data_IF_165234344022
#
_entry.id   IF_165234344022
#
_cell.length_a   1.000
_cell.length_b   1.000
_cell.length_c   1.000
_cell.angle_alpha   90.00
_cell.angle_beta   90.00
_cell.angle_gamma   90.00
#
_symmetry.space_group_name_H-M   'P 1'
#
loop_
_entity.id
_entity.type
_entity.pdbx_description
1 polymer ?
#
# COMPACT_ATOMS: atom_id res chain seq x y z
N UNK A 1 -17.68 20.02 -64.33
CA UNK A 1 -16.84 18.95 -65.20
C UNK A 1 -16.46 18.28 -63.51
N UNK A 2 -15.82 17.20 -64.31
CA UNK A 2 -14.38 16.07 -63.47
C UNK A 2 -14.02 16.92 -61.82
N UNK A 3 -13.24 18.28 -62.52
CA UNK A 3 -12.61 19.14 -61.06
C UNK A 3 -13.47 19.44 -60.57
N UNK A 4 -15.21 19.83 -60.93
CA UNK A 4 -15.81 20.47 -59.93
C UNK A 4 -16.50 19.36 -58.69
N UNK A 5 -16.54 17.89 -59.35
CA UNK A 5 -16.75 17.30 -57.99
C UNK A 5 -15.71 17.28 -57.65
N UNK A 6 -14.22 17.33 -58.01
CA UNK A 6 -13.06 16.63 -57.10
C UNK A 6 -12.98 17.77 -55.99
N UNK A 7 -12.83 19.11 -56.21
CA UNK A 7 -13.10 20.42 -55.75
C UNK A 7 -14.07 20.31 -54.79
N UNK A 8 -15.43 19.64 -54.88
CA UNK A 8 -16.72 19.55 -53.67
C UNK A 8 -16.20 18.75 -52.92
N UNK A 9 -15.39 17.12 -53.52
CA UNK A 9 -15.19 16.33 -52.64
C UNK A 9 -13.85 16.51 -51.37
N UNK A 10 -12.64 17.87 -51.95
CA UNK A 10 -11.95 17.90 -51.25
C UNK A 10 -12.25 19.03 -50.34
N UNK A 11 -13.37 19.96 -50.35
CA UNK A 11 -13.70 20.88 -49.38
C UNK A 11 -14.79 20.14 -48.34
N UNK A 12 -15.15 19.32 -48.59
CA UNK A 12 -16.09 18.18 -47.65
C UNK A 12 -15.40 17.11 -46.80
N UNK A 13 -13.81 16.92 -47.41
CA UNK A 13 -12.87 15.93 -46.84
C UNK A 13 -12.43 17.15 -45.78
N UNK A 14 -11.98 18.12 -45.81
CA UNK A 14 -11.09 19.33 -45.19
C UNK A 14 -12.19 19.33 -44.26
N UNK A 15 -14.05 20.15 -44.14
CA UNK A 15 -14.36 20.42 -43.54
C UNK A 15 -14.91 18.83 -42.43
N UNK A 16 -14.55 17.77 -42.58
CA UNK A 16 -14.77 16.59 -41.59
C UNK A 16 -13.41 16.32 -41.01
N UNK A 17 -12.23 16.79 -41.40
CA UNK A 17 -11.08 16.52 -40.90
C UNK A 17 -10.51 17.43 -39.66
N UNK A 18 -11.23 19.03 -39.79
CA UNK A 18 -11.55 19.69 -38.76
C UNK A 18 -12.36 19.73 -37.97
N UNK A 19 -13.65 18.89 -38.18
CA UNK A 19 -14.78 18.59 -37.09
C UNK A 19 -13.80 17.51 -36.17
N UNK A 20 -13.22 16.66 -36.84
CA UNK A 20 -12.48 15.20 -35.86
C UNK A 20 -11.18 16.18 -35.17
N UNK A 21 -10.52 16.66 -35.46
CA UNK A 21 -9.45 17.76 -35.11
C UNK A 21 -10.09 18.27 -33.37
N UNK A 22 -11.18 19.15 -33.81
CA UNK A 22 -11.85 19.64 -32.73
C UNK A 22 -12.65 18.60 -31.50
N UNK A 23 -12.95 17.72 -32.16
CA UNK A 23 -13.75 16.70 -31.41
C UNK A 23 -12.69 16.03 -30.51
N UNK A 24 -11.40 15.94 -30.93
CA UNK A 24 -10.55 15.27 -30.31
C UNK A 24 -9.75 16.25 -29.10
N UNK A 25 -9.49 17.66 -29.26
CA UNK A 25 -9.16 18.82 -28.26
C UNK A 25 -10.45 18.72 -27.13
N UNK A 26 -11.81 18.87 -27.64
CA UNK A 26 -12.90 19.11 -27.24
C UNK A 26 -12.66 17.76 -25.94
N UNK A 27 -12.27 16.87 -26.18
CA UNK A 27 -12.00 15.25 -25.21
C UNK A 27 -11.02 15.31 -24.45
N UNK A 28 -9.72 15.95 -24.91
CA UNK A 28 -8.59 16.22 -24.41
C UNK A 28 -8.66 17.12 -23.15
N UNK A 29 -9.48 18.28 -23.69
CA UNK A 29 -10.03 19.27 -22.69
C UNK A 29 -10.84 18.83 -21.12
N UNK A 30 -11.10 18.00 -21.82
CA UNK A 30 -12.19 17.49 -20.65
C UNK A 30 -11.73 16.76 -19.69
N UNK A 31 -11.18 15.77 -20.56
CA UNK A 31 -10.21 15.21 -19.50
C UNK A 31 -8.82 15.49 -18.64
N UNK A 32 -8.49 16.37 -19.14
CA UNK A 32 -7.41 17.28 -18.41
C UNK A 32 -8.30 18.25 -17.12
N UNK A 33 -9.45 18.94 -17.50
CA UNK A 33 -9.93 19.23 -16.69
C UNK A 33 -10.74 18.41 -15.51
N UNK A 34 -10.92 17.18 -15.86
CA UNK A 34 -11.48 16.29 -14.65
C UNK A 34 -10.14 15.78 -13.79
N UNK A 35 -8.95 15.70 -14.52
CA UNK A 35 -7.71 15.17 -14.04
C UNK A 35 -7.29 16.02 -13.07
N UNK A 36 -7.07 17.49 -13.43
CA UNK A 36 -7.07 18.66 -12.81
C UNK A 36 -7.80 18.74 -11.40
N UNK A 37 -9.57 18.44 -11.64
CA UNK A 37 -10.04 18.61 -10.48
C UNK A 37 -10.32 17.24 -9.57
N UNK A 38 -9.87 15.86 -9.63
CA UNK A 38 -9.13 14.90 -9.11
C UNK A 38 -7.97 15.23 -8.39
N UNK A 39 -6.87 15.98 -9.33
CA UNK A 39 -6.04 16.46 -8.04
C UNK A 39 -6.26 17.69 -7.38
N UNK A 40 -6.56 18.41 -7.12
CA UNK A 40 -7.22 19.07 -6.67
C UNK A 40 -8.06 18.56 -5.28
N UNK A 41 -8.92 17.75 -5.53
CA UNK A 41 -9.55 17.19 -4.61
C UNK A 41 -9.02 16.27 -3.76
N UNK A 42 -7.59 15.74 -4.20
CA UNK A 42 -6.14 15.05 -3.46
C UNK A 42 -5.75 15.74 -2.48
N UNK A 43 -5.56 16.82 -2.85
CA UNK A 43 -4.76 17.84 -1.85
C UNK A 43 -5.79 18.67 -0.86
N UNK A 44 -6.96 19.06 -1.26
CA UNK A 44 -8.37 18.76 -0.48
C UNK A 44 -7.97 18.27 0.90
N UNK A 45 -8.13 16.72 0.37
CA UNK A 45 -8.39 15.82 1.45
C UNK A 45 -7.09 15.37 2.14
N UNK A 46 -5.82 15.34 1.80
CA UNK A 46 -4.99 15.52 2.02
C UNK A 46 -4.74 16.52 3.53
N UNK A 47 -4.86 18.15 2.90
CA UNK A 47 -5.48 18.90 4.18
C UNK A 47 -6.16 18.47 5.20
N UNK A 48 -6.95 18.13 4.61
CA UNK A 48 -7.97 17.64 5.78
C UNK A 48 -7.76 16.60 7.07
N UNK A 49 -7.21 15.36 6.37
CA UNK A 49 -6.01 14.70 7.14
C UNK A 49 -5.15 14.82 8.25
N UNK A 50 -3.75 16.11 7.52
CA UNK A 50 -3.00 16.68 7.87
C UNK A 50 -3.90 17.60 9.10
N UNK A 51 -5.23 18.55 9.30
CA UNK A 51 -5.61 19.17 10.41
C UNK A 51 -6.41 18.61 10.85
N UNK A 52 -7.00 16.95 11.19
CA UNK A 52 -7.80 16.88 11.94
C UNK A 52 -6.32 15.76 12.90
N UNK A 53 -5.09 15.60 12.24
CA UNK A 53 -3.45 14.98 13.16
C UNK A 53 -3.38 15.79 13.91
N UNK A 54 -3.36 17.63 13.37
CA UNK A 54 -2.21 18.28 14.25
C UNK A 54 -3.25 18.91 15.60
N UNK A 55 -5.02 18.72 15.66
CA UNK A 55 -5.86 19.19 16.68
C UNK A 55 -6.02 17.76 17.81
N UNK A 56 -4.80 16.76 17.73
CA UNK A 56 -5.42 15.71 18.46
C UNK A 56 -3.79 15.36 18.84
N UNK A 57 -3.09 16.71 19.26
CA UNK A 57 -1.43 16.80 19.62
C UNK A 57 -1.43 17.48 21.28
N UNK A 58 -2.56 18.00 21.43
CA UNK A 58 -2.60 19.05 22.14
C UNK A 58 -3.35 19.06 23.87
N UNK A 59 -3.85 17.84 23.68
CA UNK A 59 -4.57 16.91 24.65
C UNK A 59 -4.42 15.75 25.02
N UNK A 60 -3.08 15.29 25.69
CA UNK A 60 -2.92 13.83 26.94
C UNK A 60 -1.62 14.13 27.29
N UNK A 61 -1.48 14.57 28.26
CA UNK A 61 -0.08 14.58 29.26
C UNK A 61 -0.81 14.38 30.77
N UNK A 62 -1.08 13.22 31.02
CA UNK A 62 -1.68 12.55 32.28
C UNK A 62 -0.24 12.72 33.29
N UNK A 63 -0.43 13.55 34.28
CA UNK A 63 0.72 13.53 35.41
C UNK A 63 1.27 12.86 36.36
N UNK A 64 2.35 12.22 36.38
CA UNK A 64 2.98 11.26 36.61
C UNK A 64 3.02 10.94 38.34
N UNK A 65 2.58 10.19 39.10
CA UNK A 65 2.56 9.74 40.39
C UNK A 65 4.05 9.98 40.87
N UNK A 66 4.54 10.89 41.63
CA UNK A 66 5.29 10.80 42.64
C UNK A 66 5.21 10.03 44.00
N UNK A 67 5.90 8.48 44.17
CA UNK A 67 6.13 8.43 45.71
C UNK A 67 6.94 7.48 45.98
N UNK A 68 8.05 7.40 46.74
CA UNK A 68 9.32 7.21 47.08
C UNK A 68 9.27 6.05 48.24
N UNK A 69 10.24 5.37 49.08
CA UNK A 69 10.54 5.07 50.20
C UNK A 69 9.64 2.94 49.88
N UNK A 70 9.93 2.20 50.52
CA UNK A 70 11.25 2.21 51.80
C UNK A 70 12.09 0.46 51.17
N UNK A 71 12.88 0.24 51.64
CA UNK A 71 13.14 -0.46 52.92
C UNK A 71 14.21 -2.11 52.75
N UNK A 72 14.98 -2.29 52.77
CA UNK A 72 16.23 -3.32 53.00
C UNK A 72 15.79 -4.83 53.37
N UNK A 73 15.96 -5.80 52.66
CA UNK A 73 16.67 -6.41 54.24
C UNK A 73 17.75 -7.93 52.76
N UNK A 74 19.03 -8.11 53.59
CA UNK A 74 19.78 -8.89 53.14
C UNK A 74 19.40 -10.46 53.25
N UNK A 75 19.97 -11.59 52.69
CA UNK A 75 21.33 -12.62 53.35
C UNK A 75 21.23 -13.97 52.72
N UNK A 76 22.20 -14.13 52.29
CA UNK A 76 22.66 -15.66 52.29
C UNK A 76 22.13 -16.81 51.51
N UNK A 77 23.00 -17.02 50.14
CA UNK A 77 23.68 -18.14 50.28
C UNK A 77 23.29 -19.46 49.37
N UNK A 78 24.32 -19.96 48.30
CA UNK A 78 23.81 -20.65 47.12
C UNK A 78 23.77 -22.77 47.50
N UNK A 79 23.04 -23.39 46.70
CA UNK A 79 23.67 -24.63 46.35
C UNK A 79 23.34 -25.02 45.22
N UNK A 80 24.85 -25.85 44.76
CA UNK A 80 24.62 -26.23 43.29
C UNK A 80 23.87 -27.38 42.88
N UNK A 81 24.20 -27.80 41.49
CA UNK A 81 24.14 -29.04 41.08
C UNK A 81 23.11 -29.76 40.11
N UNK A 82 22.77 -29.63 39.27
CA UNK A 82 23.32 -30.88 37.91
C UNK A 82 22.15 -31.71 37.52
N UNK A 83 21.76 -31.95 36.30
CA UNK A 83 21.62 -33.05 35.49
C UNK A 83 20.59 -33.16 35.05
N UNK A 84 20.02 -33.98 34.21
CA UNK A 84 20.49 -34.32 32.88
C UNK A 84 19.36 -34.69 31.87
N UNK A 85 19.95 -35.04 30.31
CA UNK A 85 19.36 -35.38 29.30
C UNK A 85 17.81 -36.08 29.36
N UNK A 86 17.19 -36.63 28.31
CA UNK A 86 16.68 -36.62 27.34
C UNK A 86 15.22 -37.13 26.67
N UNK A 87 14.84 -37.49 25.80
CA UNK A 87 15.32 -37.51 24.57
C UNK A 87 14.31 -36.73 23.06
N UNK A 88 14.15 -37.23 22.46
CA UNK A 88 13.13 -36.82 21.10
C UNK A 88 12.04 -37.72 21.02
N UNK A 89 11.24 -37.37 19.99
CA UNK A 89 10.69 -38.21 18.93
C UNK A 89 9.67 -38.16 18.03
N UNK A 90 9.39 -38.01 17.08
CA UNK A 90 8.23 -37.85 15.84
C UNK A 90 6.86 -37.89 16.32
N UNK A 91 5.90 -37.67 15.35
CA UNK A 91 4.71 -38.05 14.53
C UNK A 91 4.15 -37.54 13.98
N UNK A 92 3.76 -37.84 12.58
CA UNK A 92 3.55 -37.14 11.35
C UNK A 92 1.95 -37.57 11.34
N UNK A 93 0.88 -36.21 10.92
CA UNK A 93 -0.07 -36.87 9.89
C UNK A 93 -1.59 -37.21 10.19
N UNK A 94 -2.52 -36.24 10.42
CA UNK A 94 -3.60 -36.81 9.13
C UNK A 94 -4.67 -35.67 9.12
N UNK A 95 -4.47 -35.25 7.29
CA UNK A 95 -6.33 -35.34 7.16
C UNK A 95 -7.24 -35.32 8.14
N UNK A 96 -8.44 -34.06 8.28
CA UNK A 96 -9.40 -34.52 7.40
C UNK A 96 -10.19 -33.08 6.66
N UNK A 97 -11.33 -33.34 6.26
CA UNK A 97 -11.92 -32.16 5.48
C UNK A 97 -13.45 -32.50 5.91
N UNK A 98 -14.25 -31.17 5.96
CA UNK A 98 -15.57 -31.23 6.48
C UNK A 98 -16.05 -29.99 5.39
N UNK A 99 -17.32 -30.41 5.21
CA UNK A 99 -17.88 -29.81 3.94
C UNK A 99 -18.33 -28.09 3.76
N UNK A 100 -18.56 -27.56 2.85
CA UNK A 100 -19.07 -26.67 2.88
C UNK A 100 -20.64 -26.33 3.20
N UNK A 101 -21.06 -25.27 3.71
CA UNK A 101 -22.66 -25.39 4.16
C UNK A 101 -23.14 -23.54 3.24
N UNK A 102 -24.04 -23.68 2.20
CA UNK A 102 -24.99 -22.34 1.93
C UNK A 102 -24.86 -21.42 2.76
N UNK A 103 -25.09 -20.56 3.05
CA UNK A 103 -26.03 -19.52 3.73
C UNK A 103 -26.83 -18.37 2.36
N UNK A 104 -28.24 -17.91 2.75
CA UNK A 104 -28.85 -17.16 1.13
C UNK A 104 -28.96 -15.80 1.79
N UNK A 105 -29.09 -15.14 1.04
CA UNK A 105 -29.03 -13.63 1.24
C UNK A 105 -30.64 -13.53 0.77
N UNK A 106 -30.95 -12.53 1.92
CA UNK A 106 -32.44 -12.09 1.62
C UNK A 106 -32.64 -11.23 2.81
N UNK A 107 -33.44 -9.39 2.43
CA UNK A 107 -33.16 -8.24 2.41
C UNK A 107 -34.33 -8.21 3.33
N UNK A 108 -34.29 -6.61 4.24
CA UNK A 108 -34.77 -6.03 4.61
C UNK A 108 -35.95 -5.87 6.08
N UNK A 109 -36.06 -4.94 6.41
CA UNK A 109 -37.08 -4.07 7.74
C UNK A 109 -36.87 -4.44 9.09
N UNK A 110 -36.61 -3.69 10.05
CA UNK A 110 -37.00 -3.00 11.53
C UNK A 110 -38.20 -2.78 11.41
N UNK A 111 -38.94 -2.33 12.66
CA UNK A 111 -38.44 -2.01 13.98
C UNK A 111 -39.38 -3.24 15.41
N UNK A 112 -38.38 -3.26 16.32
CA UNK A 112 -39.21 -3.10 18.02
C UNK A 112 -38.44 -2.53 18.59
N UNK A 113 -38.52 -2.25 19.99
CA UNK A 113 -37.71 -2.24 21.08
C UNK A 113 -38.41 -3.14 22.39
N UNK A 114 -37.33 -3.55 23.13
CA UNK A 114 -37.61 -3.44 24.58
C UNK A 114 -36.00 -3.16 25.08
N UNK A 115 -36.35 -2.78 26.31
CA UNK A 115 -35.34 -2.53 27.50
C UNK A 115 -34.28 -3.50 28.09
N UNK A 116 -33.21 -4.06 28.24
CA UNK A 116 -32.20 -3.45 29.45
C UNK A 116 -30.90 -3.66 30.09
N UNK A 117 -30.16 -3.56 30.54
CA UNK A 117 -29.28 -3.64 31.05
C UNK A 117 -28.21 -3.01 30.53
N UNK A 118 -27.33 -2.64 31.77
CA UNK A 118 -25.88 -1.59 31.46
C UNK A 118 -24.61 -2.18 31.63
N UNK A 119 -23.54 -1.99 30.51
CA UNK A 119 -22.17 -2.25 30.78
C UNK A 119 -21.47 -1.67 29.78
N UNK A 120 -21.12 -0.72 29.87
CA UNK A 120 -20.28 0.22 28.80
C UNK A 120 -19.18 -0.23 28.47
N UNK A 121 -18.86 -0.51 26.58
CA UNK A 121 -17.82 0.10 25.84
C UNK A 121 -18.05 1.00 25.22
N UNK A 122 -17.73 2.16 25.00
CA UNK A 122 -17.97 3.24 24.10
C UNK A 122 -16.88 3.04 23.28
N UNK A 123 -17.15 2.83 22.05
CA UNK A 123 -15.82 3.05 21.19
C UNK A 123 -15.58 4.24 20.72
N UNK A 124 -14.23 5.01 21.08
CA UNK A 124 -13.79 6.22 21.26
C UNK A 124 -14.30 6.48 19.39
N UNK A 125 -15.05 8.20 19.34
CA UNK A 125 -15.69 8.44 18.37
C UNK A 125 -14.24 9.10 17.11
N UNK A 126 -13.13 9.06 17.69
CA UNK A 126 -11.80 9.18 16.74
C UNK A 126 -11.23 8.74 16.01
N UNK A 127 -11.92 7.05 16.22
CA UNK A 127 -11.38 5.99 15.45
C UNK A 127 -12.19 5.99 14.46
N UNK A 128 -13.49 6.13 14.20
CA UNK A 128 -14.33 5.67 13.22
C UNK A 128 -14.15 7.11 11.44
N UNK A 129 -13.81 8.16 12.29
CA UNK A 129 -13.78 9.14 11.56
C UNK A 129 -12.22 8.89 10.74
N UNK A 130 -11.28 8.54 11.36
CA UNK A 130 -9.58 8.37 10.31
C UNK A 130 -10.31 7.66 9.30
N UNK A 131 -10.54 6.23 9.93
CA UNK A 131 -10.99 4.83 9.40
C UNK A 131 -12.06 5.35 7.85
N UNK A 132 -12.75 6.24 8.41
CA UNK A 132 -13.66 6.73 7.12
C UNK A 132 -13.33 7.40 5.86
N UNK A 133 -12.31 8.36 6.37
CA UNK A 133 -11.40 9.25 5.41
C UNK A 133 -10.21 8.14 4.74
N UNK A 134 -9.49 7.41 5.28
CA UNK A 134 -8.43 6.73 4.68
C UNK A 134 -9.64 4.93 3.72
N UNK A 135 -10.47 4.83 4.09
CA UNK A 135 -11.48 4.09 3.44
C UNK A 135 -12.34 4.76 2.06
N UNK A 136 -12.27 6.38 1.99
CA UNK A 136 -12.61 6.96 1.25
C UNK A 136 -11.79 7.21 0.18
N UNK A 137 -10.42 7.31 1.00
CA UNK A 137 -9.29 7.20 0.05
C UNK A 137 -8.61 6.41 -0.83
N UNK A 138 -8.81 5.10 -0.26
CA UNK A 138 -8.68 3.70 -0.61
C UNK A 138 -9.89 3.51 -1.82
N UNK A 139 -11.01 3.69 -1.55
CA UNK A 139 -11.59 3.68 -2.73
C UNK A 139 -11.78 4.93 -3.54
N UNK A 140 -10.95 6.19 -3.14
CA UNK A 140 -11.20 6.48 -4.82
C UNK A 140 -9.31 6.32 -5.43
N UNK A 141 -8.98 5.69 -4.77
CA UNK A 141 -7.55 5.06 -5.72
C UNK A 141 -8.19 3.92 -6.43
N UNK A 142 -8.75 3.22 -6.37
CA UNK A 142 -9.89 2.00 -7.05
C UNK A 142 -10.37 2.63 -7.81
N UNK A 143 -10.93 4.04 -8.09
CA UNK A 143 -11.84 5.19 -8.62
C UNK A 143 -10.59 4.99 -10.26
N UNK A 144 -9.50 5.19 -9.80
CA UNK A 144 -8.66 5.75 -10.60
C UNK A 144 -7.43 4.87 -11.82
N UNK A 145 -8.30 3.63 -12.28
CA UNK A 145 -7.85 2.70 -13.55
C UNK A 145 -6.47 2.43 -13.17
N UNK A 146 -5.86 2.41 -11.70
CA UNK A 146 -4.42 2.23 -11.95
C UNK A 146 -4.39 0.44 -11.77
N UNK A 147 -3.30 -0.24 -12.12
CA UNK A 147 -2.77 -1.25 -12.36
C UNK A 147 -2.09 -1.58 -10.79
N UNK A 148 -1.60 -1.03 -11.01
CA UNK A 148 -0.12 -1.05 -9.38
C UNK A 148 -0.14 -0.08 -8.76
N UNK A 149 0.08 -0.03 -7.77
CA UNK A 149 0.15 1.07 -6.44
C UNK A 149 1.85 0.63 -5.63
N UNK A 150 2.38 1.69 -5.65
CA UNK A 150 3.83 1.52 -4.74
C UNK A 150 3.57 2.51 -3.72
N UNK A 151 3.62 2.19 -2.45
CA UNK A 151 3.43 2.60 -1.03
C UNK A 151 4.49 2.54 0.05
N UNK A 152 4.52 3.40 0.74
CA UNK A 152 5.62 3.86 2.13
C UNK A 152 4.86 3.78 3.23
N UNK A 153 5.39 3.60 4.43
CA UNK A 153 4.86 4.29 5.99
C UNK A 153 3.51 3.28 5.95
N UNK A 154 3.80 2.24 5.29
CA UNK A 154 3.02 0.71 5.36
C UNK A 154 2.23 0.20 6.98
N UNK A 155 3.74 0.41 7.83
CA UNK A 155 3.51 -0.76 8.65
C UNK A 155 3.22 -1.73 9.28
N UNK A 156 3.24 -2.41 7.79
CA UNK A 156 2.90 -4.03 7.27
C UNK A 156 3.61 -4.86 7.96
N UNK A 157 4.04 -5.17 8.79
CA UNK A 157 5.39 -5.93 9.98
C UNK A 157 4.48 -7.62 9.72
N UNK A 158 3.09 -7.92 9.89
CA UNK A 158 2.56 -8.62 10.52
C UNK A 158 1.54 -9.28 9.12
N UNK A 159 1.08 -10.47 9.24
CA UNK A 159 0.28 -11.04 8.06
C UNK A 159 -1.06 -10.57 8.16
N UNK A 160 -1.65 -10.33 9.34
CA UNK A 160 -2.72 -9.45 9.42
C UNK A 160 -2.98 -8.29 9.06
N UNK A 161 -2.04 -7.24 9.24
CA UNK A 161 -1.75 -6.22 8.58
C UNK A 161 -2.11 -5.87 6.96
N UNK A 162 -0.93 -7.10 6.41
CA UNK A 162 -0.98 -7.29 5.20
C UNK A 162 -2.11 -7.88 4.41
N UNK A 163 -2.84 -8.52 5.09
CA UNK A 163 -4.32 -9.10 4.48
C UNK A 163 -5.62 -7.86 4.66
N UNK A 164 -5.24 -7.00 5.71
CA UNK A 164 -6.31 -6.01 5.74
C UNK A 164 -6.17 -4.70 4.74
N UNK A 165 -4.89 -4.72 4.41
CA UNK A 165 -4.19 -3.78 2.98
C UNK A 165 -5.10 -4.36 1.99
N UNK A 166 -4.69 -6.09 2.03
CA UNK A 166 -5.10 -6.54 0.57
C UNK A 166 -6.46 -6.62 0.33
N UNK A 167 -7.11 -6.71 1.50
CA UNK A 167 -8.46 -6.61 1.44
C UNK A 167 -9.26 -5.06 1.14
N UNK A 168 -8.77 -4.02 1.73
CA UNK A 168 -9.25 -2.90 1.46
C UNK A 168 -8.57 -2.13 -0.14
N UNK A 169 -7.36 -2.76 -0.55
CA UNK A 169 -7.35 -2.53 -2.05
C UNK A 169 -7.58 -3.12 -2.92
N UNK A 170 -8.17 -4.38 -2.66
CA UNK A 170 -8.88 -5.69 -3.74
C UNK A 170 -7.98 -5.97 -4.09
N UNK A 171 -6.74 -6.12 -4.16
CA UNK A 171 -5.48 -6.54 -4.43
C UNK A 171 -5.41 -7.68 -5.42
N UNK A 172 -4.93 -8.20 -6.59
CA UNK A 172 -4.56 -9.58 -6.34
C UNK A 172 -2.96 -9.77 -6.98
N UNK A 173 -2.29 -9.10 -6.58
CA UNK A 173 -0.74 -9.53 -5.96
C UNK A 173 0.11 -8.62 -4.77
N UNK A 174 0.55 -8.52 -3.97
CA UNK A 174 1.82 -8.19 -3.32
C UNK A 174 2.90 -8.15 -2.01
N UNK A 175 3.46 -7.60 -2.46
CA UNK A 175 4.79 -7.81 -1.80
C UNK A 175 4.56 -6.64 -0.81
N UNK A 176 4.79 -6.83 0.46
CA UNK A 176 4.88 -5.98 1.91
C UNK A 176 6.40 -6.16 2.69
N UNK A 177 6.44 -5.04 2.74
CA UNK A 177 7.82 -5.25 4.08
C UNK A 177 7.35 -4.03 5.62
N UNK A 178 7.73 -3.58 6.37
CA UNK A 178 7.49 -2.87 7.35
C UNK A 178 7.69 -1.59 6.66
N UNK A 179 8.07 -0.97 5.61
CA UNK A 179 7.96 0.62 5.39
C UNK A 179 7.48 0.49 4.19
N UNK A 180 7.53 -0.59 3.41
CA UNK A 180 7.22 -0.26 2.04
C UNK A 180 5.81 -1.58 1.92
N UNK A 181 5.00 -1.11 -0.15
CA UNK A 181 3.96 -1.77 -0.41
C UNK A 181 4.00 -2.05 -1.43
N UNK A 182 4.49 -2.89 -2.73
CA UNK A 182 4.46 -2.92 -3.97
C UNK A 182 2.42 -3.79 -4.02
N UNK A 183 1.89 -3.21 -4.76
CA UNK A 183 0.18 -3.60 -4.96
C UNK A 183 0.18 -3.81 -6.44
N UNK A 184 -0.44 -5.23 -7.02
CA UNK A 184 -1.05 -5.11 -8.06
C UNK A 184 -2.40 -5.55 -7.81
N UNK A 185 -3.51 -4.06 -8.34
CA UNK A 185 -5.08 -4.58 -8.82
C UNK A 185 -5.28 -4.94 -9.90
N UNK A 186 -4.56 -4.97 -10.95
CA UNK A 186 -4.96 -5.70 -11.91
C UNK A 186 -4.61 -7.22 -12.38
N UNK A 187 -6.55 -8.04 -12.54
CA UNK A 187 -6.20 -9.53 -12.37
C UNK A 187 -5.27 -10.69 -13.12
N UNK A 188 -4.59 -9.94 -14.50
CA UNK A 188 -3.52 -10.47 -15.02
C UNK A 188 -2.37 -10.52 -14.65
N UNK A 189 -1.99 -9.41 -13.63
CA UNK A 189 -0.90 -8.92 -12.98
C UNK A 189 -0.08 -9.54 -11.84
N UNK A 190 1.53 -10.21 -11.43
CA UNK A 190 1.48 -10.98 -10.71
C UNK A 190 3.18 -10.18 -10.67
N UNK A 191 3.39 -9.76 -9.06
CA UNK A 191 4.56 -9.27 -8.68
C UNK A 191 4.69 -10.38 -8.37
N UNK A 192 6.38 -10.63 -8.54
CA UNK A 192 7.52 -11.40 -8.15
C UNK A 192 8.77 -10.79 -7.18
N UNK A 193 8.76 -11.32 -6.26
CA UNK A 193 10.04 -10.57 -5.50
C UNK A 193 11.57 -10.68 -6.11
N UNK A 194 12.40 -9.71 -6.17
CA UNK A 194 14.12 -10.22 -6.45
C UNK A 194 14.60 -11.22 -4.85
N UNK A 195 15.48 -11.81 -5.12
CA UNK A 195 16.31 -12.84 -3.83
C UNK A 195 16.89 -12.17 -3.13
N UNK A 196 16.63 -10.84 -3.77
CA UNK A 196 17.85 -9.70 -3.00
C UNK A 196 17.51 -9.55 -1.36
N UNK A 197 18.39 -9.41 -0.17
CA UNK A 197 17.94 -9.50 0.95
C UNK A 197 17.49 -8.08 1.05
N UNK A 198 16.62 -7.57 1.37
CA UNK A 198 16.35 -6.12 2.53
C UNK A 198 17.35 -5.97 3.24
N UNK A 199 17.98 -4.48 3.12
CA UNK A 199 18.29 -3.81 4.09
C UNK A 199 17.62 -3.67 4.75
N UNK A 200 18.30 -4.19 5.88
CA UNK A 200 17.63 -4.65 7.27
C UNK A 200 16.28 -4.44 7.92
N UNK A 201 15.85 -3.32 7.81
CA UNK A 201 14.16 -2.39 8.00
C UNK A 201 13.53 -2.56 7.01
N UNK A 202 13.98 -3.28 6.01
CA UNK A 202 12.76 -3.08 4.63
C UNK A 202 12.52 -1.69 4.08
N UNK A 203 13.12 -0.87 4.32
CA UNK A 203 13.50 0.43 3.12
C UNK A 203 13.16 0.12 1.56
N UNK A 204 13.47 -0.87 1.10
CA UNK A 204 13.05 -0.75 -0.23
C UNK A 204 12.62 -2.27 -0.72
N UNK A 205 11.76 -2.69 -2.23
CA UNK A 205 10.99 -3.87 -2.63
C UNK A 205 12.28 -3.51 -4.08
N UNK A 206 12.66 -4.67 -4.49
CA UNK A 206 12.33 -5.08 -5.79
C UNK A 206 11.78 -6.14 -6.39
N UNK A 207 11.05 -5.79 -7.54
CA UNK A 207 10.26 -7.04 -8.06
C UNK A 207 10.32 -6.79 -9.29
N UNK A 208 9.82 -8.15 -9.82
CA UNK A 208 9.29 -8.20 -11.50
C UNK A 208 7.87 -8.24 -11.43
N UNK A 209 7.76 -7.83 -12.41
CA UNK A 209 6.04 -8.01 -12.90
C UNK A 209 5.83 -9.07 -13.84
N UNK A 210 5.10 -9.71 -13.72
CA UNK A 210 4.47 -10.45 -15.24
C UNK A 210 3.59 -10.60 -15.33
N UNK A 211 3.29 -11.46 -16.83
CA UNK A 211 1.36 -11.38 -17.15
C UNK A 211 1.40 -12.32 -16.60
N UNK A 212 0.05 -13.07 -15.96
CA UNK A 212 -0.44 -14.34 -15.75
C UNK A 212 -1.02 -15.23 -17.07
N UNK A 213 -0.86 -14.68 -18.43
CA UNK A 213 -1.00 -15.24 -19.96
C UNK A 213 0.75 -15.37 -19.86
N UNK A 214 1.96 -15.22 -19.66
CA UNK A 214 3.18 -15.85 -19.74
C UNK A 214 3.70 -15.41 -19.06
N UNK A 215 3.96 -16.56 -18.09
CA UNK A 215 4.70 -16.15 -16.24
C UNK A 215 6.13 -16.09 -16.58
N UNK A 216 6.26 -16.79 -18.00
CA UNK A 216 8.05 -17.10 -17.93
C UNK A 216 8.55 -15.73 -18.38
N UNK A 217 7.79 -14.80 -18.83
CA UNK A 217 8.91 -13.64 -19.92
C UNK A 217 8.14 -12.27 -18.64
N UNK A 218 9.07 -11.96 -18.14
CA UNK A 218 8.77 -10.25 -17.09
C UNK A 218 8.41 -9.31 -17.81
N UNK A 219 7.28 -8.75 -17.41
CA UNK A 219 7.27 -7.17 -18.65
C UNK A 219 7.57 -6.27 -18.10
N UNK A 220 7.95 -5.71 -16.97
CA UNK A 220 8.63 -4.71 -16.41
C UNK A 220 9.55 -5.53 -14.82
N UNK A 221 10.22 -4.25 -14.61
CA UNK A 221 10.82 -4.28 -12.95
C UNK A 221 10.32 -3.17 -12.39
N UNK A 222 10.05 -3.16 -11.11
CA UNK A 222 9.77 -2.06 -10.23
C UNK A 222 10.70 -2.13 -8.77
N UNK A 223 11.30 -0.72 -8.74
CA UNK A 223 12.07 -0.49 -7.55
C UNK A 223 11.01 0.18 -6.51
N UNK A 224 10.63 0.03 -5.64
CA UNK A 224 10.11 0.58 -4.60
C UNK A 224 11.41 1.28 -3.70
N UNK A 225 10.98 2.22 -3.38
CA UNK A 225 12.54 3.08 -1.73
C UNK A 225 11.43 4.08 -1.01
N UNK A 226 11.99 3.58 0.33
CA UNK A 226 11.37 4.71 0.99
C UNK A 226 12.41 5.28 1.97
N UNK A 227 13.67 6.53 1.33
CA UNK A 227 14.49 6.51 1.66
C UNK A 227 14.52 7.24 3.85
N UNK A 228 15.90 6.73 4.38
CA UNK A 228 15.58 7.69 5.79
C UNK A 228 15.48 9.66 5.50
N UNK A 229 14.42 9.45 6.38
CA UNK A 229 14.20 11.11 6.57
C UNK A 229 15.17 12.05 7.21
N UNK A 230 16.10 10.89 8.02
CA UNK A 230 17.51 12.09 8.48
C UNK A 230 18.95 11.67 7.35
N UNK A 231 19.28 12.83 6.87
CA UNK A 231 20.50 13.03 6.09
C UNK A 231 21.68 12.36 6.45
N UNK A 232 22.09 11.77 7.69
CA UNK A 232 23.38 11.04 7.82
C UNK A 232 22.63 9.93 7.22
N UNK A 233 21.75 9.17 7.44
CA UNK A 233 21.07 7.19 7.78
C UNK A 233 21.10 7.35 6.15
N UNK A 234 20.13 8.42 5.46
CA UNK A 234 19.97 8.41 3.95
C UNK A 234 21.08 8.44 3.19
N UNK A 235 22.29 9.12 3.45
CA UNK A 235 23.86 8.96 2.77
C UNK A 235 23.91 7.61 2.77
N UNK A 236 23.86 7.03 4.27
CA UNK A 236 24.76 5.72 4.06
C UNK A 236 23.26 4.30 3.54
N UNK A 237 22.12 5.09 3.44
CA UNK A 237 21.15 3.45 2.72
C UNK A 237 21.50 4.07 1.51
N UNK A 238 21.59 5.05 0.69
CA UNK A 238 21.93 5.25 -0.94
C UNK A 238 23.70 4.02 -1.16
N UNK A 239 24.24 4.81 -0.69
CA UNK A 239 25.39 4.11 -0.75
C UNK A 239 25.85 2.80 -0.77
N UNK A 240 25.02 1.71 0.43
CA UNK A 240 24.53 0.61 0.62
C UNK A 240 23.72 0.24 -0.78
N UNK A 241 23.17 0.94 -1.20
CA UNK A 241 22.15 0.67 -2.72
C UNK A 241 22.59 0.54 -3.63
N UNK A 242 23.37 1.54 -3.88
CA UNK A 242 24.40 1.75 -5.09
C UNK A 242 25.50 0.76 -4.92
N UNK A 243 25.78 0.16 -4.14
CA UNK A 243 27.11 -0.99 -3.70
C UNK A 243 26.28 -1.90 -3.86
N UNK A 244 24.93 -2.67 -3.73
CA UNK A 244 24.57 -3.45 -3.57
C UNK A 244 24.41 -4.22 -5.31
N UNK A 245 25.51 -5.39 -5.62
CA UNK A 245 25.95 -5.94 -6.90
C UNK A 245 24.92 -6.71 -7.19
N UNK A 246 24.16 -7.45 -6.57
CA UNK A 246 22.59 -7.85 -7.08
C UNK A 246 21.63 -6.62 -7.92
N UNK A 247 21.29 -5.79 -7.16
CA UNK A 247 20.73 -4.37 -7.53
C UNK A 247 21.02 -4.15 -8.82
N UNK A 248 22.14 -3.94 -8.79
CA UNK A 248 22.73 -3.36 -9.65
C UNK A 248 23.28 -3.77 -11.25
N UNK A 249 22.99 -5.78 -10.63
CA UNK A 249 22.99 -6.38 -11.97
C UNK A 249 21.84 -6.57 -12.88
N UNK A 250 20.70 -6.59 -11.86
CA UNK A 250 19.09 -6.52 -12.84
C UNK A 250 19.44 -5.12 -13.29
N UNK A 251 19.73 -3.90 -12.67
CA UNK A 251 19.32 -2.51 -13.44
C UNK A 251 20.17 -2.43 -14.54
N UNK A 252 21.63 -3.07 -14.47
CA UNK A 252 22.17 -3.04 -15.99
C UNK A 252 22.27 -3.44 -16.69
N UNK A 253 21.33 -5.04 -16.47
CA UNK A 253 20.94 -5.70 -17.50
C UNK A 253 19.71 -5.46 -19.16
N UNK A 254 19.20 -4.04 -18.33
CA UNK A 254 18.88 -3.33 -19.28
C UNK A 254 17.68 -3.46 -20.50
N UNK A 255 17.20 -4.70 -20.21
CA UNK A 255 16.67 -5.75 -21.13
C UNK A 255 14.82 -5.77 -20.81
N UNK A 256 14.55 -5.21 -19.69
CA UNK A 256 13.59 -4.43 -19.29
C UNK A 256 13.16 -3.17 -18.82
N UNK A 257 11.84 -2.57 -18.85
CA UNK A 257 11.37 -1.46 -18.46
C UNK A 257 11.55 -1.50 -17.16
N UNK A 258 11.95 -0.50 -16.27
CA UNK A 258 12.98 -0.60 -15.18
C UNK A 258 12.12 0.46 -14.55
N UNK A 259 11.40 1.47 -13.43
CA UNK A 259 10.41 1.93 -12.65
C UNK A 259 11.76 2.12 -11.45
N UNK A 260 11.68 3.15 -11.18
CA UNK A 260 12.38 3.32 -9.84
C UNK A 260 11.45 4.59 -9.21
N UNK A 261 10.75 3.98 -7.83
CA UNK A 261 9.56 5.25 -7.54
C UNK A 261 9.61 5.25 -5.94
N UNK A 262 8.78 5.93 -5.41
CA UNK A 262 8.67 5.90 -3.77
C UNK A 262 8.91 7.20 -2.84
N UNK A 263 9.24 7.69 -1.93
CA UNK A 263 9.82 8.28 -1.28
C UNK A 263 11.20 8.41 -1.17
N UNK A 264 12.19 9.37 -1.88
CA UNK A 264 13.67 9.07 -1.87
C UNK A 264 13.68 10.43 -0.62
N UNK A 265 13.08 10.55 0.27
CA UNK A 265 13.35 11.49 1.55
C UNK A 265 14.35 12.47 0.55
N UNK A 266 14.80 13.11 -0.70
CA UNK A 266 16.02 14.09 -1.12
C UNK A 266 15.84 14.96 -1.07
N UNK A 267 16.78 15.47 -0.41
CA UNK A 267 16.48 17.32 -0.37
C UNK A 267 17.52 17.88 -1.57
N UNK A 268 16.79 18.62 -2.53
CA UNK A 268 17.92 19.36 -3.35
C UNK A 268 18.80 20.19 -2.86
N UNK A 269 18.41 21.22 -1.56
CA UNK A 269 19.49 21.94 -1.53
C UNK A 269 20.60 21.94 -0.58
#
# INVERSE_FOLDING_TARGET
>A
TKAQLEKEAAVKAAARAEKLRQQQQAREEKERRLTEKKTQALFDLEKRIQSDLSEHLDEELPDAPDSSRDGTNENSGPKDRDSIMEEVVDRVSTHQVSDTKKMKITHDDTPKQTDSGASGDNPCPTSRHLLSSSRSFIRYLRSLEIDMLCLQETHAIDTTTQNEFNMLFNTKSSLWTTHCGIVSLHPHLQITAHSTPVHEEGRYICASVLSLVDPSTPLLSIINIYGPARSVQRRVFYRQLVNDQELMSHLKLCSLPTFILGDFNFDAS
#
